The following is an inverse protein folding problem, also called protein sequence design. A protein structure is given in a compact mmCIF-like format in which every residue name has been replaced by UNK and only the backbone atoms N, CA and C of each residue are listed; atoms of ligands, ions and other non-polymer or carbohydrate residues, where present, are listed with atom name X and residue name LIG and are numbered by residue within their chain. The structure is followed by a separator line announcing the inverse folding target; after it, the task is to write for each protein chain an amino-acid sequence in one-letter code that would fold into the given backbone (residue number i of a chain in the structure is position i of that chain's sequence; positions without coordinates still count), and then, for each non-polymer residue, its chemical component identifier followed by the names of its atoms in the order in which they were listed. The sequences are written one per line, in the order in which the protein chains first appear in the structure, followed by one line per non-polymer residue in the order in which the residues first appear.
data_IF_024990682447
#
_entry.id   IF_024990682447
#
_cell.length_a   1.000
_cell.length_b   1.000
_cell.length_c   1.000
_cell.angle_alpha   90.00
_cell.angle_beta   90.00
_cell.angle_gamma   90.00
#
_symmetry.space_group_name_H-M   'P 1'
#
loop_
_entity.id
_entity.type
_entity.pdbx_description
1 polymer ?
#
# COMPACT_ATOMS: atom_id res chain seq x y z
N UNK A 1 42.44 48.94 17.26
CA UNK A 1 41.22 48.55 17.66
C UNK A 1 40.84 47.60 15.93
N UNK A 2 40.92 46.00 16.46
CA UNK A 2 40.02 45.52 15.48
C UNK A 2 39.41 44.25 16.05
N UNK A 3 37.85 45.02 16.45
CA UNK A 3 36.88 43.92 16.74
C UNK A 3 36.77 42.99 16.10
N UNK A 4 37.43 41.58 15.91
CA UNK A 4 36.80 40.16 15.11
C UNK A 4 35.85 39.74 15.59
N UNK A 5 34.64 39.80 15.11
CA UNK A 5 33.27 39.30 15.31
C UNK A 5 33.35 38.16 14.46
N UNK A 6 34.00 36.85 15.63
CA UNK A 6 33.34 35.31 15.64
C UNK A 6 32.32 35.43 14.87
N UNK A 7 32.37 35.04 14.52
CA UNK A 7 31.15 34.00 13.75
C UNK A 7 30.90 32.58 14.84
N UNK A 8 30.34 32.38 15.51
CA UNK A 8 30.42 31.88 16.32
C UNK A 8 29.43 30.55 15.37
N UNK A 9 30.68 29.89 14.68
CA UNK A 9 29.38 28.43 14.25
C UNK A 9 28.71 27.88 15.17
N UNK A 10 27.59 27.39 14.74
CA UNK A 10 26.54 26.70 15.52
C UNK A 10 26.99 25.21 15.08
N UNK A 11 27.53 24.95 16.63
CA UNK A 11 27.60 23.72 16.56
C UNK A 11 26.48 22.46 15.93
N UNK A 12 26.67 21.67 15.25
CA UNK A 12 25.97 20.54 15.09
C UNK A 12 25.04 19.97 16.12
N UNK A 13 25.83 19.87 16.81
CA UNK A 13 24.82 19.74 18.05
C UNK A 13 24.13 20.51 18.92
N UNK A 14 23.87 21.58 18.33
CA UNK A 14 22.74 22.49 18.54
C UNK A 14 21.89 22.64 18.22
N UNK A 15 21.91 21.92 16.86
CA UNK A 15 20.65 21.82 15.74
C UNK A 15 19.22 21.52 16.65
N UNK A 16 18.28 21.60 16.51
CA UNK A 16 17.21 21.76 16.47
C UNK A 16 16.73 20.01 16.13
N UNK A 17 16.23 19.15 17.28
CA UNK A 17 15.88 18.04 17.17
C UNK A 17 14.77 17.76 15.46
N UNK A 18 14.27 18.45 15.05
CA UNK A 18 13.43 18.11 13.99
C UNK A 18 14.63 18.34 12.61
N UNK A 19 15.51 19.40 12.58
CA UNK A 19 16.39 19.60 11.83
C UNK A 19 17.74 18.22 11.83
N UNK A 20 17.87 17.71 12.63
CA UNK A 20 18.76 16.61 13.11
C UNK A 20 18.03 15.55 12.19
N UNK A 21 16.93 15.17 12.53
CA UNK A 21 15.80 14.03 12.29
C UNK A 21 16.01 14.39 10.52
N UNK A 22 15.64 15.60 9.79
CA UNK A 22 15.81 15.69 8.57
C UNK A 22 16.89 15.27 8.18
N UNK A 23 18.05 16.31 8.66
CA UNK A 23 19.56 15.79 8.26
C UNK A 23 19.97 14.33 8.05
N UNK A 24 19.63 13.64 9.14
CA UNK A 24 19.82 12.19 9.19
C UNK A 24 19.12 10.99 8.09
N UNK A 25 17.90 11.78 7.68
CA UNK A 25 17.06 11.05 6.57
C UNK A 25 17.75 10.81 5.39
N UNK A 26 17.76 11.90 4.80
CA UNK A 26 18.84 12.44 3.57
C UNK A 26 20.27 12.40 3.80
N UNK A 27 20.84 12.86 4.71
CA UNK A 27 21.86 12.55 4.29
C UNK A 27 22.73 11.27 4.57
N UNK A 28 22.44 10.79 5.69
CA UNK A 28 23.07 9.28 6.45
C UNK A 28 21.89 8.44 5.77
N UNK A 29 22.80 7.86 4.41
CA UNK A 29 21.88 6.75 4.15
C UNK A 29 22.38 5.24 4.25
N UNK A 30 23.83 5.34 5.07
CA UNK A 30 23.85 4.13 5.67
C UNK A 30 23.83 3.66 6.80
N UNK A 31 23.06 2.35 7.43
CA UNK A 31 23.20 1.83 8.53
C UNK A 31 24.19 2.13 9.88
N UNK A 32 25.16 1.93 8.91
CA UNK A 32 26.38 2.21 9.71
C UNK A 32 26.64 3.61 10.44
N UNK A 33 26.59 4.77 9.74
CA UNK A 33 26.52 5.98 10.07
C UNK A 33 25.70 5.96 10.88
N UNK A 34 24.12 5.91 10.82
CA UNK A 34 23.00 6.38 12.02
C UNK A 34 24.03 5.52 12.96
N UNK A 35 24.74 4.40 13.45
CA UNK A 35 24.53 3.55 14.51
C UNK A 35 26.28 4.48 15.12
N UNK A 36 27.04 5.00 14.24
CA UNK A 36 28.17 5.85 14.69
C UNK A 36 27.63 7.10 15.31
N UNK A 37 26.16 7.77 14.74
CA UNK A 37 25.39 8.68 15.48
C UNK A 37 25.10 8.60 17.01
N UNK A 38 24.76 7.01 17.17
CA UNK A 38 24.47 6.84 18.32
C UNK A 38 24.97 7.37 19.65
N UNK A 39 26.39 7.39 19.41
CA UNK A 39 27.40 7.11 20.11
C UNK A 39 28.26 9.19 20.23
N UNK A 40 27.61 9.74 19.27
CA UNK A 40 28.37 11.27 19.26
C UNK A 40 27.42 11.99 20.58
N UNK A 41 26.20 12.50 21.27
CA UNK A 41 25.37 13.04 21.69
C UNK A 41 24.32 12.47 22.27
N UNK A 42 23.68 12.59 23.42
CA UNK A 42 22.16 12.45 23.80
C UNK A 42 21.19 12.90 22.41
N UNK A 43 21.26 13.99 22.33
CA UNK A 43 20.85 14.52 20.86
C UNK A 43 20.89 13.93 19.65
N UNK A 44 22.22 13.86 19.06
CA UNK A 44 21.98 12.38 17.87
C UNK A 44 21.84 11.38 18.55
N UNK A 45 21.53 10.75 19.20
CA UNK A 45 21.35 9.29 19.93
C UNK A 45 19.76 9.37 19.27
N UNK A 46 18.53 10.59 20.37
CA UNK A 46 17.40 10.52 20.36
C UNK A 46 17.35 10.38 18.54
N UNK A 47 17.68 11.18 17.81
CA UNK A 47 17.30 11.40 16.31
C UNK A 47 17.82 10.34 15.27
N UNK A 48 19.10 9.15 15.63
CA UNK A 48 19.32 8.09 15.17
C UNK A 48 18.51 7.15 15.63
N UNK A 49 18.29 7.05 16.72
CA UNK A 49 17.09 5.86 16.97
C UNK A 49 15.96 6.11 16.18
N UNK A 50 15.20 6.98 16.36
CA UNK A 50 13.52 7.36 15.34
C UNK A 50 14.14 7.10 14.16
N UNK A 51 15.23 7.54 13.61
CA UNK A 51 15.48 7.11 11.96
C UNK A 51 15.49 5.54 11.80
N UNK A 52 16.61 4.76 12.29
CA UNK A 52 17.05 3.04 12.53
C UNK A 52 15.75 2.58 12.71
N UNK A 53 14.85 3.13 13.62
CA UNK A 53 13.48 2.16 13.64
C UNK A 53 12.43 2.99 12.68
N UNK A 54 12.72 3.57 12.39
CA UNK A 54 11.00 3.96 11.29
C UNK A 54 11.27 3.26 10.52
N UNK A 55 12.35 2.21 9.75
CA UNK A 55 11.87 1.37 8.88
C UNK A 55 12.96 0.27 9.30
N UNK A 56 13.25 -0.97 10.17
CA UNK A 56 13.65 -2.01 10.69
C UNK A 56 13.78 -2.72 9.52
N UNK A 57 14.73 -3.45 8.97
CA UNK A 57 14.70 -4.52 8.34
C UNK A 57 15.15 -5.84 8.73
N UNK A 58 14.91 -6.77 8.31
CA UNK A 58 14.75 -8.37 8.78
C UNK A 58 15.59 -9.09 7.72
N UNK A 59 16.43 -9.67 7.46
CA UNK A 59 17.29 -10.74 6.63
C UNK A 59 16.93 -12.11 7.89
N UNK A 60 17.17 -12.35 8.81
CA UNK A 60 16.70 -13.45 9.68
C UNK A 60 16.09 -13.39 10.90
N UNK A 61 15.09 -14.16 11.01
CA UNK A 61 14.67 -14.21 12.49
C UNK A 61 14.97 -13.95 13.91
N UNK A 62 16.25 -14.08 13.71
CA UNK A 62 16.63 -13.42 15.42
C UNK A 62 17.07 -12.15 15.48
N UNK A 63 17.26 -10.76 14.07
CA UNK A 63 17.04 -10.18 14.21
C UNK A 63 15.71 -9.31 14.45
N UNK A 64 14.39 -10.16 14.04
CA UNK A 64 13.12 -9.57 14.59
C UNK A 64 13.04 -9.94 16.34
N UNK A 65 13.24 -11.23 16.33
CA UNK A 65 13.59 -11.90 18.02
C UNK A 65 14.10 -10.97 19.05
N UNK A 66 15.25 -10.21 18.41
CA UNK A 66 15.88 -8.89 19.80
C UNK A 66 15.65 -7.54 19.08
N UNK A 67 14.42 -7.14 17.90
CA UNK A 67 13.71 -6.18 18.25
C UNK A 67 12.75 -6.47 18.68
N UNK A 68 12.19 -7.56 18.71
CA UNK A 68 10.74 -7.68 19.92
C UNK A 68 10.62 -7.77 21.13
N UNK A 69 12.25 -8.36 21.36
CA UNK A 69 12.77 -8.33 22.52
C UNK A 69 12.85 -7.16 23.12
N UNK A 70 13.51 -5.92 22.54
CA UNK A 70 14.02 -4.66 22.90
C UNK A 70 12.30 -3.68 22.95
N UNK A 71 11.52 -3.89 22.02
CA UNK A 71 10.20 -3.19 22.31
C UNK A 71 9.24 -3.28 23.37
N UNK A 72 9.27 -4.98 23.86
CA UNK A 72 8.32 -5.18 24.89
C UNK A 72 9.11 -5.01 26.68
N UNK A 73 10.31 -4.25 26.58
CA UNK A 73 11.25 -4.49 27.74
C UNK A 73 10.12 -3.02 28.53
N UNK A 74 10.00 -3.32 29.85
CA UNK A 74 9.04 -2.04 30.38
C UNK A 74 9.55 -0.80 31.02
N UNK A 75 11.50 -0.67 30.79
CA UNK A 75 12.05 -0.13 31.14
C UNK A 75 12.89 0.81 30.25
N UNK A 76 12.41 0.38 29.13
CA UNK A 76 12.92 0.69 27.66
C UNK A 76 13.54 2.19 27.70
N UNK A 77 14.33 2.55 27.93
CA UNK A 77 14.35 4.00 27.56
C UNK A 77 14.06 5.23 26.37
N UNK A 78 13.59 4.88 25.35
CA UNK A 78 13.07 5.25 24.04
C UNK A 78 11.57 4.33 23.65
N UNK A 79 10.52 4.78 23.65
CA UNK A 79 9.72 4.07 22.73
C UNK A 79 9.27 3.60 21.57
N UNK A 80 10.28 2.86 21.39
CA UNK A 80 10.59 1.93 20.02
C UNK A 80 9.44 1.67 19.21
N UNK A 81 8.26 1.02 19.54
CA UNK A 81 7.03 0.38 18.55
C UNK A 81 6.47 2.05 18.15
N UNK A 82 6.51 3.08 18.92
CA UNK A 82 5.83 3.79 18.26
C UNK A 82 6.87 4.48 17.23
N UNK A 83 8.23 4.43 17.22
CA UNK A 83 8.97 4.75 15.75
C UNK A 83 8.83 4.24 14.38
N UNK A 84 8.45 3.06 14.48
CA UNK A 84 8.17 2.14 13.78
C UNK A 84 7.20 2.72 12.75
N UNK A 85 7.38 2.89 11.15
CA UNK A 85 6.73 2.98 10.61
C UNK A 85 6.15 2.35 9.71
N UNK A 86 6.89 1.62 8.98
CA UNK A 86 7.22 0.24 7.83
C UNK A 86 7.42 -1.00 8.02
N UNK A 87 7.15 -1.94 8.43
CA UNK A 87 7.10 -3.36 8.62
C UNK A 87 7.20 -3.97 7.03
N UNK A 88 8.44 -4.99 6.93
CA UNK A 88 8.63 -5.70 6.02
C UNK A 88 8.43 -6.93 6.66
N UNK A 89 7.85 -8.39 5.70
CA UNK A 89 8.26 -9.75 6.88
C UNK A 89 8.38 -10.29 5.42
N UNK A 90 8.55 -9.75 4.02
CA UNK A 90 8.53 -10.86 2.84
C UNK A 90 9.72 -11.56 3.17
N UNK A 91 10.75 -11.05 3.81
CA UNK A 91 12.12 -12.01 3.77
C UNK A 91 11.91 -12.98 4.59
N UNK A 92 10.97 -13.06 5.51
CA UNK A 92 10.88 -14.26 6.76
C UNK A 92 9.04 -14.39 6.45
N UNK A 93 8.77 -15.06 5.01
CA UNK A 93 7.36 -15.38 4.45
C UNK A 93 7.37 -16.73 4.94
N UNK A 94 8.24 -17.61 5.19
CA UNK A 94 7.98 -18.90 5.36
C UNK A 94 8.38 -19.25 7.52
N UNK A 95 8.70 -17.71 7.82
CA UNK A 95 8.92 -18.36 9.00
C UNK A 95 8.33 -17.12 9.98
N UNK A 96 7.45 -16.81 9.65
CA UNK A 96 6.68 -15.77 10.56
C UNK A 96 5.36 -16.22 10.53
N UNK A 97 5.01 -16.54 12.28
CA UNK A 97 4.23 -17.07 12.48
C UNK A 97 3.09 -16.21 13.58
N UNK A 98 2.40 -16.30 14.24
CA UNK A 98 1.11 -15.64 14.69
C UNK A 98 1.67 -15.07 15.97
N UNK A 99 2.74 -15.90 17.00
CA UNK A 99 3.17 -15.30 18.27
C UNK A 99 4.07 -14.35 17.81
N UNK A 100 5.11 -14.31 16.83
CA UNK A 100 5.85 -13.27 16.35
C UNK A 100 5.40 -11.98 15.62
N UNK A 101 4.24 -12.19 14.81
CA UNK A 101 3.97 -11.26 13.96
C UNK A 101 2.57 -10.50 15.44
N UNK A 102 1.79 -10.96 16.16
CA UNK A 102 1.03 -10.66 16.75
C UNK A 102 1.46 -9.40 17.97
N UNK A 103 3.06 -9.14 18.04
CA UNK A 103 3.37 -8.47 18.91
C UNK A 103 3.69 -7.08 18.03
N UNK A 104 3.44 -7.13 16.93
CA UNK A 104 3.48 -5.66 15.89
C UNK A 104 2.07 -5.07 16.42
N UNK A 105 1.19 -5.33 16.72
CA UNK A 105 -0.02 -4.76 17.82
C UNK A 105 0.69 -3.86 18.33
N UNK A 106 1.93 -3.33 18.79
CA UNK A 106 2.65 -2.72 19.59
C UNK A 106 2.80 -1.33 18.90
N UNK A 107 2.99 -1.59 17.96
CA UNK A 107 3.24 -0.75 16.54
C UNK A 107 2.10 0.51 16.27
N UNK A 108 1.08 0.60 16.99
CA UNK A 108 0.02 1.58 16.37
C UNK A 108 0.45 2.71 15.26
N UNK A 109 1.34 3.33 14.86
CA UNK A 109 1.87 4.64 14.40
C UNK A 109 2.71 3.50 13.20
N UNK A 110 2.28 2.60 12.58
CA UNK A 110 2.66 1.95 11.22
C UNK A 110 1.64 2.48 10.14
N UNK A 111 2.23 2.94 9.04
CA UNK A 111 2.33 3.59 8.35
C UNK A 111 2.27 2.87 6.62
N UNK A 112 3.14 1.56 6.83
CA UNK A 112 2.82 0.51 5.91
C UNK A 112 3.52 -0.93 6.50
N UNK A 113 2.49 -1.96 5.36
CA UNK A 113 2.81 -3.30 6.21
C UNK A 113 2.62 -4.20 5.09
N UNK A 114 3.60 -5.00 4.68
CA UNK A 114 4.27 -5.88 4.02
C UNK A 114 4.13 -7.42 4.70
N UNK A 115 3.11 -8.22 4.35
CA UNK A 115 3.29 -9.61 4.79
C UNK A 115 3.30 -10.50 3.51
N UNK A 116 3.95 -10.17 2.11
CA UNK A 116 3.81 -10.60 0.88
C UNK A 116 4.33 -12.43 0.96
N UNK A 117 3.58 -13.44 1.09
CA UNK A 117 4.13 -14.77 1.38
C UNK A 117 3.76 -15.26 2.13
N UNK A 118 3.59 -14.19 3.48
CA UNK A 118 3.29 -14.85 4.99
C UNK A 118 1.78 -15.76 5.01
N UNK A 119 2.26 -17.16 4.58
CA UNK A 119 0.67 -18.08 5.03
C UNK A 119 0.69 -18.83 6.34
N UNK A 120 1.97 -18.44 7.28
CA UNK A 120 1.69 -18.64 8.42
C UNK A 120 0.85 -17.67 9.66
N UNK A 121 0.86 -16.63 8.96
CA UNK A 121 -0.01 -15.75 10.15
C UNK A 121 -1.47 -16.28 9.85
N UNK A 122 -2.46 -16.24 10.79
CA UNK A 122 -3.77 -16.34 11.01
C UNK A 122 -4.73 -15.34 10.56
N UNK A 123 -6.05 -15.37 10.40
CA UNK A 123 -6.62 -14.10 9.60
C UNK A 123 -6.85 -13.46 11.29
N UNK A 124 -7.04 -14.00 12.55
CA UNK A 124 -7.37 -13.78 14.02
C UNK A 124 -6.20 -12.86 14.24
N UNK A 125 -5.31 -13.42 14.06
CA UNK A 125 -4.01 -12.71 14.62
C UNK A 125 -3.77 -11.18 13.58
N UNK A 126 -4.25 -11.41 12.02
CA UNK A 126 -3.77 -10.40 11.09
C UNK A 126 -4.74 -8.70 11.45
N UNK A 127 -6.10 -9.59 11.81
CA UNK A 127 -7.16 -8.22 12.15
C UNK A 127 -6.47 -8.15 13.35
N UNK A 128 -6.34 -8.99 14.75
CA UNK A 128 -6.26 -8.06 15.95
C UNK A 128 -4.83 -6.96 15.83
N UNK A 129 -3.93 -7.27 14.90
CA UNK A 129 -3.13 -6.42 14.65
C UNK A 129 -3.38 -5.07 14.02
N UNK A 130 -4.39 -5.57 12.50
CA UNK A 130 -5.39 -4.17 11.95
C UNK A 130 -6.14 -3.24 12.87
N UNK A 131 -6.54 -3.83 13.88
CA UNK A 131 -7.46 -3.11 14.33
C UNK A 131 -6.25 -2.21 15.75
N UNK A 132 -5.44 -2.11 15.78
CA UNK A 132 -3.96 -1.75 16.72
C UNK A 132 -3.34 -0.54 15.60
N UNK A 133 -3.55 -0.81 14.60
CA UNK A 133 -2.90 -0.01 13.72
C UNK A 133 -3.52 1.13 12.53
N UNK A 134 -4.24 1.87 13.59
CA UNK A 134 -5.25 2.95 12.49
C UNK A 134 -4.49 3.94 11.67
N UNK A 135 -3.03 4.13 11.26
CA UNK A 135 -2.37 5.17 10.50
C UNK A 135 -2.01 4.33 9.13
N UNK A 136 -2.10 2.76 9.15
CA UNK A 136 -1.74 2.62 7.70
C UNK A 136 -2.54 3.55 6.34
N UNK A 137 -1.42 3.66 5.49
CA UNK A 137 -1.46 4.07 4.63
C UNK A 137 -1.42 2.92 3.30
N UNK A 138 -0.86 1.64 3.90
CA UNK A 138 -0.25 0.65 2.63
C UNK A 138 -0.38 -0.45 3.02
N UNK A 139 -0.98 -1.17 2.35
CA UNK A 139 -0.59 -2.73 2.43
C UNK A 139 -0.51 -3.82 1.52
N UNK A 140 1.14 -4.63 1.86
CA UNK A 140 0.74 -5.63 0.79
C UNK A 140 0.43 -7.13 1.65
N UNK A 141 -0.09 -7.78 1.54
CA UNK A 141 -0.86 -9.08 1.60
C UNK A 141 -0.86 -10.03 0.43
N UNK A 142 -0.20 -9.49 -0.75
CA UNK A 142 0.45 -10.44 -1.81
C UNK A 142 0.60 -12.05 -1.47
N UNK A 143 -0.52 -12.93 -2.08
CA UNK A 143 -0.40 -14.44 -1.39
C UNK A 143 -0.42 -15.05 0.05
N UNK A 144 -1.58 -13.94 0.93
CA UNK A 144 -1.31 -14.39 1.80
C UNK A 144 -2.48 -14.96 2.46
N UNK A 145 -2.96 -16.30 2.33
CA UNK A 145 -3.75 -17.49 2.58
C UNK A 145 -5.03 -16.93 3.12
N UNK A 146 -4.45 -16.16 4.75
CA UNK A 146 -6.04 -15.97 5.08
C UNK A 146 -6.48 -14.78 5.04
N UNK A 147 -5.98 -14.18 4.38
CA UNK A 147 -6.95 -12.78 4.14
C UNK A 147 -8.58 -13.11 3.31
N UNK A 148 -9.66 -12.78 3.82
CA UNK A 148 -11.04 -13.07 3.85
C UNK A 148 -11.43 -11.51 3.11
N UNK A 149 -13.06 -11.43 3.34
CA UNK A 149 -13.83 -9.79 3.33
C UNK A 149 -13.51 -9.56 4.57
N UNK A 150 -13.71 -10.67 5.85
CA UNK A 150 -13.57 -9.84 7.15
C UNK A 150 -11.95 -9.19 7.31
N UNK A 151 -11.34 -9.59 6.76
CA UNK A 151 -9.82 -8.70 6.73
C UNK A 151 -10.48 -7.51 6.01
N UNK A 152 -10.50 -7.64 5.22
CA UNK A 152 -10.89 -6.48 4.57
C UNK A 152 -11.92 -5.37 5.39
N UNK A 153 -12.79 -5.85 5.92
CA UNK A 153 -13.70 -5.41 6.67
C UNK A 153 -12.81 -4.31 7.88
N UNK A 154 -12.49 -5.33 8.30
CA UNK A 154 -11.62 -4.67 9.63
C UNK A 154 -10.48 -3.39 9.05
N UNK A 155 -9.82 -3.92 7.77
CA UNK A 155 -8.92 -2.81 7.41
C UNK A 155 -9.73 -1.48 6.73
N UNK A 156 -11.03 -1.90 6.23
CA UNK A 156 -11.46 -0.63 5.77
C UNK A 156 -11.76 0.44 6.86
N UNK A 157 -12.76 -0.07 8.33
CA UNK A 157 -13.34 0.63 9.16
C UNK A 157 -12.48 1.17 10.11
N UNK A 158 -11.08 0.50 10.33
CA UNK A 158 -9.68 0.64 11.37
C UNK A 158 -8.92 2.13 10.32
N UNK A 159 -8.68 1.60 9.04
CA UNK A 159 -8.01 2.73 8.27
C UNK A 159 -8.29 3.42 6.75
N UNK A 160 -9.04 4.68 7.36
CA UNK A 160 -9.55 5.21 6.54
C UNK A 160 -9.19 5.96 5.81
N UNK A 161 -7.81 5.79 5.83
CA UNK A 161 -6.61 6.94 5.22
C UNK A 161 -5.85 5.39 4.29
N UNK A 162 -5.94 4.80 3.79
CA UNK A 162 -5.70 3.58 3.22
C UNK A 162 -5.44 4.30 1.63
N UNK A 163 -4.14 4.44 1.19
CA UNK A 163 -3.92 4.78 -0.32
C UNK A 163 -3.56 3.48 -1.17
N UNK A 164 -2.55 2.02 -1.08
CA UNK A 164 -2.40 1.18 -1.53
C UNK A 164 -2.99 0.12 -0.98
N UNK A 165 -3.51 -0.97 -1.49
CA UNK A 165 -3.99 -2.20 -1.45
C UNK A 165 -3.36 -3.33 -2.04
N UNK A 166 -2.39 -3.93 -1.67
CA UNK A 166 -1.51 -5.51 -2.65
C UNK A 166 -2.46 -6.17 -2.14
N UNK A 167 -3.17 -7.02 -2.67
CA UNK A 167 -4.19 -8.44 -2.58
C UNK A 167 -3.85 -9.59 -3.80
N UNK A 168 -2.97 -9.47 -4.43
CA UNK A 168 -3.02 -10.41 -5.43
C UNK A 168 -2.76 -11.32 -4.56
N UNK A 169 -3.31 -12.40 -5.36
CA UNK A 169 -3.32 -13.97 -4.70
C UNK A 169 -4.31 -14.04 -3.53
N UNK A 170 -4.95 -13.53 -3.02
CA UNK A 170 -5.64 -13.67 -1.98
C UNK A 170 -7.05 -14.30 -2.30
N UNK A 171 -7.15 -15.47 -2.37
CA UNK A 171 -7.99 -16.65 -3.57
C UNK A 171 -9.60 -16.26 -2.70
N UNK A 172 -9.25 -15.81 -1.05
CA UNK A 172 -10.42 -15.43 -0.12
C UNK A 172 -11.23 -14.80 -0.40
N UNK A 173 -11.01 -13.51 -1.11
CA UNK A 173 -11.69 -12.08 -1.36
C UNK A 173 -12.72 -12.41 -1.93
N UNK A 174 -13.85 -11.68 -1.80
CA UNK A 174 -14.83 -11.36 -2.97
C UNK A 174 -15.11 -9.75 -3.75
N UNK A 175 -15.56 -10.28 -4.56
CA UNK A 175 -16.10 -8.14 -4.42
C UNK A 175 -16.39 -7.74 -3.74
N UNK A 176 -17.74 -8.35 -2.83
CA UNK A 176 -18.25 -8.09 -1.42
C UNK A 176 -16.97 -7.15 -0.56
N UNK A 177 -15.68 -7.46 -0.41
CA UNK A 177 -14.87 -7.26 0.46
C UNK A 177 -14.24 -5.75 -0.58
N UNK A 178 -14.13 -6.29 -1.70
CA UNK A 178 -13.61 -4.96 -1.91
C UNK A 178 -14.45 -4.13 -1.88
N UNK A 179 -15.77 -3.76 -2.65
CA UNK A 179 -16.30 -3.08 -2.42
C UNK A 179 -16.78 -2.35 -1.01
N UNK A 180 -16.61 -2.99 0.17
CA UNK A 180 -16.53 -2.77 1.67
C UNK A 180 -15.72 -1.88 2.07
N UNK A 181 -13.90 -1.90 0.92
CA UNK A 181 -12.69 -1.24 1.14
C UNK A 181 -13.01 -0.21 0.31
N UNK A 182 -13.62 -0.11 -0.68
CA UNK A 182 -13.67 1.23 -1.57
C UNK A 182 -14.68 2.14 -0.98
N UNK A 183 -16.13 1.68 0.17
CA UNK A 183 -16.75 2.56 0.62
C UNK A 183 -15.63 3.33 1.71
N UNK A 184 -15.54 2.77 2.51
CA UNK A 184 -14.56 3.43 3.71
C UNK A 184 -13.30 3.95 3.69
N UNK A 185 -12.59 3.60 2.51
CA UNK A 185 -11.27 3.90 1.67
C UNK A 185 -11.55 4.95 0.39
N UNK A 186 -11.68 6.27 0.89
CA UNK A 186 -12.23 7.09 -0.28
C UNK A 186 -11.07 8.15 -0.73
N UNK A 187 -9.65 7.71 -0.11
CA UNK A 187 -8.46 8.18 -0.89
C UNK A 187 -7.71 6.90 -1.33
N UNK A 188 -8.16 6.04 -1.59
CA UNK A 188 -7.53 4.74 -2.16
C UNK A 188 -7.27 5.44 -3.85
N UNK A 189 -5.90 4.85 -4.05
CA UNK A 189 -5.00 5.43 -5.07
C UNK A 189 -4.49 4.34 -6.06
N UNK A 190 -4.52 3.31 -5.52
CA UNK A 190 -3.57 2.10 -6.00
C UNK A 190 -4.59 0.67 -5.46
N UNK A 191 -5.03 -0.48 -5.94
CA UNK A 191 -5.37 -1.47 -5.42
C UNK A 191 -5.04 -2.52 -6.26
N UNK A 192 -4.30 -3.44 -6.02
CA UNK A 192 -3.86 -4.89 -6.85
C UNK A 192 -4.72 -6.14 -6.64
N UNK A 193 -5.63 -6.72 -7.16
CA UNK A 193 -6.54 -7.93 -7.08
C UNK A 193 -5.90 -8.85 -7.95
N UNK A 194 -4.85 -8.90 -8.19
CA UNK A 194 -4.36 -9.77 -9.40
C UNK A 194 -4.19 -11.19 -9.11
N UNK A 195 -5.42 -12.03 -9.67
CA UNK A 195 -5.37 -13.70 -9.14
C UNK A 195 -6.22 -13.53 -8.45
N UNK A 196 -7.14 -12.78 -8.19
CA UNK A 196 -8.21 -12.87 -7.36
C UNK A 196 -9.17 -13.20 -7.93
N UNK A 197 -9.66 -14.34 -8.27
CA UNK A 197 -10.75 -14.97 -9.35
C UNK A 197 -12.46 -14.80 -9.05
N UNK A 198 -12.42 -14.56 -7.51
CA UNK A 198 -13.97 -14.46 -6.94
C UNK A 198 -14.26 -12.37 -6.77
N UNK A 199 -13.52 -11.99 -7.57
CA UNK A 199 -13.47 -10.38 -7.43
C UNK A 199 -13.77 -10.36 -9.00
N UNK A 200 -14.93 -9.81 -9.19
CA UNK A 200 -15.70 -9.28 -10.53
C UNK A 200 -15.64 -7.48 -10.82
N UNK A 201 -16.37 -7.26 -12.33
CA UNK A 201 -16.51 -5.96 -12.02
C UNK A 201 -17.21 -5.42 -11.65
N UNK A 202 -18.64 -5.62 -10.72
CA UNK A 202 -19.18 -4.66 -9.61
C UNK A 202 -18.19 -4.12 -8.53
N UNK A 203 -16.79 -4.88 -8.23
CA UNK A 203 -16.06 -4.29 -7.44
C UNK A 203 -14.82 -3.13 -8.04
N UNK A 204 -15.22 -3.13 -8.97
CA UNK A 204 -14.12 -2.28 -10.38
C UNK A 204 -14.76 -1.31 -10.36
N UNK A 205 -16.17 -1.02 -10.13
CA UNK A 205 -17.30 -0.21 -10.57
C UNK A 205 -17.40 0.86 -9.22
N UNK A 206 -17.53 -0.12 -8.30
CA UNK A 206 -17.46 0.51 -6.65
C UNK A 206 -16.36 1.05 -6.46
N UNK A 207 -15.21 0.51 -6.79
CA UNK A 207 -13.71 1.77 -6.79
C UNK A 207 -14.03 2.86 -7.33
N UNK A 208 -14.57 2.69 -8.87
CA UNK A 208 -14.55 4.34 -9.40
C UNK A 208 -15.44 5.12 -9.18
N UNK A 209 -16.48 4.30 -8.45
CA UNK A 209 -17.39 5.53 -7.95
C UNK A 209 -16.93 6.36 -6.60
N UNK A 210 -16.38 5.13 -6.01
CA UNK A 210 -16.13 5.89 -4.28
C UNK A 210 -14.57 6.14 -3.76
N UNK A 211 -13.37 5.83 -4.92
CA UNK A 211 -12.11 6.21 -5.13
C UNK A 211 -12.26 7.32 -6.19
N UNK A 212 -11.92 8.85 -5.93
CA UNK A 212 -11.91 9.36 -6.95
C UNK A 212 -10.46 9.89 -7.33
N UNK A 213 -9.69 9.51 -6.47
CA UNK A 213 -8.06 9.16 -6.61
C UNK A 213 -7.32 8.59 -7.18
N UNK A 214 -7.94 7.17 -7.48
CA UNK A 214 -7.98 5.86 -7.92
C UNK A 214 -6.73 6.12 -9.32
N UNK A 215 -5.76 5.82 -9.01
CA UNK A 215 -4.75 6.03 -10.27
C UNK A 215 -4.58 4.52 -11.41
N UNK A 216 -4.73 3.48 -10.08
CA UNK A 216 -4.31 1.99 -10.37
C UNK A 216 -5.03 1.04 -9.70
N UNK A 217 -5.35 0.40 -11.05
CA UNK A 217 -6.56 -1.14 -11.07
C UNK A 217 -5.66 -2.31 -11.61
N UNK A 218 -5.39 -3.07 -11.01
CA UNK A 218 -4.93 -4.33 -11.62
C UNK A 218 -5.76 -5.29 -11.29
N UNK A 219 -6.61 -6.30 -11.96
CA UNK A 219 -7.58 -7.10 -12.36
C UNK A 219 -6.84 -8.33 -13.04
N UNK A 220 -5.44 -8.59 -13.18
CA UNK A 220 -4.98 -9.05 -14.00
C UNK A 220 -5.70 -10.71 -13.38
N UNK A 221 -6.04 -11.75 -14.40
CA UNK A 221 -6.15 -13.10 -14.01
C UNK A 221 -7.90 -13.28 -13.46
N UNK A 222 -8.74 -12.03 -12.90
CA UNK A 222 -9.95 -11.78 -12.50
C UNK A 222 -11.04 -12.58 -13.54
N UNK A 223 -11.14 -13.70 -13.29
CA UNK A 223 -11.82 -14.09 -14.59
C UNK A 223 -13.35 -14.18 -14.57
N UNK A 224 -14.17 -13.02 -13.58
CA UNK A 224 -15.02 -12.74 -13.17
C UNK A 224 -15.57 -11.46 -13.61
N UNK A 225 -14.24 -10.78 -14.23
CA UNK A 225 -14.62 -9.08 -14.89
C UNK A 225 -15.04 -9.44 -16.54
N UNK A 226 -16.51 -8.88 -16.72
CA UNK A 226 -16.86 -9.23 -17.80
C UNK A 226 -17.15 -7.52 -18.40
N UNK A 227 -17.28 -7.68 -19.65
CA UNK A 227 -17.39 -6.45 -20.77
C UNK A 227 -18.17 -5.32 -19.72
N UNK A 228 -19.59 -5.70 -19.51
CA UNK A 228 -20.08 -4.40 -18.87
C UNK A 228 -19.72 -3.64 -18.00
N UNK A 229 -18.93 -4.10 -17.29
CA UNK A 229 -17.80 -3.71 -16.24
C UNK A 229 -16.85 -2.86 -16.57
N UNK A 230 -16.01 -2.56 -17.58
CA UNK A 230 -14.82 -1.81 -18.42
C UNK A 230 -15.86 -1.16 -18.88
N UNK A 231 -16.57 -1.51 -19.56
CA UNK A 231 -17.68 -0.55 -20.33
C UNK A 231 -17.82 0.89 -19.53
N UNK A 232 -17.94 0.73 -18.14
CA UNK A 232 -18.42 1.83 -17.21
C UNK A 232 -17.33 2.39 -16.89
N UNK A 233 -15.98 1.95 -16.76
CA UNK A 233 -14.81 2.08 -17.13
C UNK A 233 -14.56 3.50 -18.12
N UNK A 234 -14.85 3.48 -19.30
CA UNK A 234 -14.99 4.22 -20.17
C UNK A 234 -15.91 5.63 -20.54
N UNK A 235 -17.44 5.35 -19.61
CA UNK A 235 -18.27 6.41 -19.18
C UNK A 235 -18.29 7.04 -18.44
N UNK A 236 -17.27 6.68 -17.65
CA UNK A 236 -17.17 7.78 -16.62
C UNK A 236 -15.23 8.67 -16.68
N UNK A 237 -15.75 9.51 -15.78
CA UNK A 237 -14.95 10.45 -15.71
C UNK A 237 -13.70 10.07 -14.71
N UNK A 238 -12.69 9.39 -14.81
CA UNK A 238 -11.93 8.44 -13.92
C UNK A 238 -10.12 9.35 -14.04
N UNK A 239 -9.75 9.29 -12.52
CA UNK A 239 -8.12 9.13 -12.52
C UNK A 239 -7.55 8.50 -13.09
N UNK A 240 -8.19 7.18 -12.77
CA UNK A 240 -7.02 5.88 -13.41
C UNK A 240 -6.09 6.32 -14.88
N UNK A 241 -4.68 5.93 -14.10
CA UNK A 241 -3.80 5.97 -15.33
C UNK A 241 -3.30 4.77 -16.12
N UNK A 242 -3.19 3.58 -15.11
CA UNK A 242 -3.23 2.10 -15.17
C UNK A 242 -4.38 1.11 -14.93
N UNK A 243 -4.60 0.67 -16.00
CA UNK A 243 -5.46 -0.57 -15.72
C UNK A 243 -4.85 -1.93 -16.38
N UNK A 244 -5.17 -2.93 -15.65
CA UNK A 244 -4.77 -4.23 -15.98
C UNK A 244 -5.43 -4.87 -15.70
N UNK A 245 -5.95 -5.85 -17.01
CA UNK A 245 -6.82 -6.80 -17.04
C UNK A 245 -6.68 -8.04 -17.63
N UNK A 246 -5.03 -8.31 -17.98
CA UNK A 246 -4.16 -9.32 -19.03
C UNK A 246 -4.94 -10.94 -18.16
N UNK A 247 -4.91 -11.34 -18.94
CA UNK A 247 -5.62 -12.52 -18.71
C UNK A 247 -7.52 -12.97 -18.87
N UNK A 248 -7.97 -11.72 -18.16
CA UNK A 248 -9.45 -11.87 -18.40
C UNK A 248 -10.14 -11.97 -19.18
N UNK A 249 -10.52 -13.46 -19.34
CA UNK A 249 -10.62 -14.08 -20.68
C UNK A 249 -12.05 -14.20 -21.08
N UNK A 250 -12.94 -13.77 -19.88
CA UNK A 250 -14.13 -13.32 -20.14
C UNK A 250 -14.85 -12.00 -21.20
N UNK A 251 -13.25 -10.94 -21.27
CA UNK A 251 -13.61 -9.91 -22.12
C UNK A 251 -13.44 -10.03 -23.43
N UNK A 252 -14.71 -9.60 -24.01
CA UNK A 252 -14.97 -9.97 -25.87
C UNK A 252 -14.85 -7.89 -26.06
N UNK A 253 -15.08 -7.34 -27.63
CA UNK A 253 -14.87 -6.22 -28.05
C UNK A 253 -15.50 -5.29 -27.50
N UNK A 254 -16.68 -5.81 -27.15
CA UNK A 254 -18.08 -5.16 -26.15
C UNK A 254 -17.70 -4.48 -25.17
N UNK A 255 -16.58 -4.85 -24.42
CA UNK A 255 -15.98 -4.39 -22.97
C UNK A 255 -15.48 -2.45 -23.75
N UNK A 256 -15.46 -2.24 -24.86
CA UNK A 256 -14.68 -0.95 -25.64
C UNK A 256 -15.83 -0.61 -25.99
N UNK A 257 -15.73 0.98 -26.50
CA UNK A 257 -16.39 1.99 -26.59
C UNK A 257 -17.08 1.85 -28.44
N UNK A 258 -18.11 1.16 -28.89
CA UNK A 258 -18.57 1.36 -30.14
C UNK A 258 -18.71 2.82 -30.43
N UNK A 259 -19.39 2.90 -31.24
CA UNK A 259 -19.31 4.04 -32.31
C UNK A 259 -20.80 4.41 -31.81
N UNK A 260 -21.78 3.29 -31.18
CA UNK A 260 -23.66 4.09 -30.96
C UNK A 260 -23.22 4.54 -29.22
N UNK A 261 -22.13 3.89 -28.62
CA UNK A 261 -21.96 4.68 -27.31
C UNK A 261 -21.12 5.51 -27.06
N UNK A 262 -20.38 6.16 -28.01
CA UNK A 262 -19.91 7.52 -28.20
C UNK A 262 -20.84 8.65 -28.55
N UNK A 263 -21.86 7.81 -29.46
CA UNK A 263 -22.89 8.46 -30.19
C UNK A 263 -24.14 9.04 -28.75
N UNK A 264 -24.28 8.32 -27.96
CA UNK A 264 -25.08 8.06 -26.82
C UNK A 264 -23.95 9.01 -25.80
N UNK A 265 -23.44 9.62 -25.61
CA UNK A 265 -22.68 10.47 -24.68
C UNK A 265 -22.74 11.76 -24.99
N UNK A 266 -24.15 12.47 -23.70
CA UNK A 266 -23.87 14.01 -23.54
C UNK A 266 -23.36 15.04 -24.49
N UNK A 267 -23.43 15.66 -25.26
CA UNK A 267 -22.48 16.69 -26.58
C UNK A 267 -22.25 17.57 -25.58
N UNK A 268 -22.02 17.76 -24.66
CA UNK A 268 -20.65 18.79 -23.98
C UNK A 268 -19.77 18.69 -24.20
N UNK A 269 -18.66 19.58 -23.88
CA UNK A 269 -16.77 19.69 -24.18
C UNK A 269 -16.48 18.37 -24.32
N UNK A 270 -15.54 17.91 -25.36
CA UNK A 270 -15.24 16.94 -25.59
C UNK A 270 -14.52 15.75 -24.66
N UNK A 271 -15.82 14.81 -24.17
CA UNK A 271 -15.12 14.10 -22.86
C UNK A 271 -13.97 13.23 -23.69
N UNK A 272 -13.36 13.38 -23.45
CA UNK A 272 -11.99 12.29 -23.63
C UNK A 272 -12.12 11.37 -22.69
N UNK A 273 -12.68 10.55 -23.25
CA UNK A 273 -12.61 8.79 -22.76
C UNK A 273 -11.38 8.56 -22.29
N UNK A 274 -11.46 8.65 -20.78
CA UNK A 274 -9.73 8.13 -20.00
C UNK A 274 -8.31 9.19 -20.76
N UNK A 275 -8.61 10.33 -20.51
CA UNK A 275 -7.94 10.94 -20.79
C UNK A 275 -6.32 11.05 -20.00
N UNK A 276 -6.70 10.06 -18.65
CA UNK A 276 -5.48 10.04 -17.67
C UNK A 276 -5.10 8.83 -18.01
N UNK A 277 -5.72 7.88 -18.74
CA UNK A 277 -4.93 6.56 -18.87
C UNK A 277 -3.49 6.49 -19.83
N UNK A 278 -2.55 5.81 -19.06
CA UNK A 278 -1.32 5.86 -19.87
C UNK A 278 -1.09 4.08 -20.08
N UNK A 279 -1.64 3.50 -19.43
CA UNK A 279 -1.33 2.27 -19.05
C UNK A 279 -2.76 1.66 -19.52
N UNK A 280 -2.94 0.28 -20.20
CA UNK A 280 -4.01 -0.53 -20.36
C UNK A 280 -3.15 -1.82 -21.22
N UNK A 281 -3.24 -2.80 -19.82
CA UNK A 281 -2.96 -4.88 -19.90
C UNK A 281 -3.62 -5.18 -20.83
N UNK A 282 -4.22 -6.00 -21.95
CA UNK A 282 -4.99 -6.57 -22.10
C UNK A 282 -4.27 -7.94 -22.80
N UNK A 283 -3.06 -8.23 -22.30
CA UNK A 283 -2.25 -9.49 -22.72
C UNK A 283 -3.04 -10.55 -22.04
N UNK A 284 -3.30 -11.28 -23.38
CA UNK A 284 -3.54 -12.80 -22.86
C UNK A 284 -5.44 -12.73 -22.99
N UNK A 285 -6.05 -11.58 -23.34
CA UNK A 285 -7.65 -11.81 -23.55
C UNK A 285 -7.84 -12.01 -24.46
N UNK A 286 -8.51 -13.20 -24.81
CA UNK A 286 -8.04 -14.41 -25.96
C UNK A 286 -9.42 -14.45 -27.37
N UNK A 287 -10.38 -13.96 -26.19
CA UNK A 287 -11.94 -13.22 -26.80
C UNK A 287 -11.73 -11.83 -28.03
N UNK A 288 -10.61 -11.13 -27.01
CA UNK A 288 -10.47 -9.54 -27.91
C UNK A 288 -10.09 -9.47 -29.31
N UNK A 289 -10.16 -9.15 -30.26
CA UNK A 289 -9.74 -8.72 -31.97
C UNK A 289 -9.28 -7.55 -31.95
N UNK A 290 -8.91 -7.11 -33.09
CA UNK A 290 -8.72 -5.71 -33.95
C UNK A 290 -9.32 -4.81 -33.46
N UNK A 291 -10.67 -5.31 -33.36
CA UNK A 291 -12.06 -3.84 -33.16
C UNK A 291 -11.76 -3.76 -31.71
N UNK A 292 -11.63 -4.01 -30.68
CA UNK A 292 -11.32 -3.80 -29.21
C UNK A 292 -9.92 -2.59 -29.30
N UNK A 293 -8.93 -3.15 -30.36
CA UNK A 293 -7.92 -2.12 -30.24
C UNK A 293 -8.69 -0.44 -31.16
N UNK A 294 -9.00 -0.68 -32.28
CA UNK A 294 -9.90 0.27 -33.03
C UNK A 294 -10.67 1.20 -32.27
N UNK A 295 -11.36 0.39 -31.43
CA UNK A 295 -12.18 0.98 -30.33
C UNK A 295 -11.73 1.86 -29.23
N UNK A 296 -10.62 2.22 -28.97
CA UNK A 296 -9.82 2.72 -27.97
C UNK A 296 -9.08 4.12 -28.55
#
# INVERSE_FOLDING_TARGET
LSASSGVRGTSLAELPHEILLHVFRYALTSQQDLQSCLLVCRRWCASAVQVLWHRPSFHKLSALFQMIHVMIQPDAYFPYASYIRRLNFSTLAGELDDQLFGRMALCHRLERLTLSGCTQVTEETLSRVLQNTPQLVAVDFSGVTCVTDHTLQVLATTCPRLQGANLTGCLRITSQGVCDLARHCPMLRRIKLGACERVGGDALLELLRRCPTLLEADLMQCTSVHDQSVQDVWLRPTQLRELKLAHCNALTDLAFPTPSMRRALPLSPPFRVCEHLRMLDLTCCTMLTDEAVRAI
#
